data_IF_763184552891
#
_entry.id   IF_763184552891
#
_cell.length_a   1.000
_cell.length_b   1.000
_cell.length_c   1.000
_cell.angle_alpha   90.00
_cell.angle_beta   90.00
_cell.angle_gamma   90.00
#
_symmetry.space_group_name_H-M   'P 1'
#
loop_
_entity.id
_entity.type
_entity.pdbx_description
1 polymer ?
#
# COMPACT_ATOMS: atom_id res chain seq x y z
N UNK A 1 36.37 57.32 -18.65
CA UNK A 1 35.19 57.09 -18.27
C UNK A 1 34.97 55.34 -18.67
N UNK A 2 34.68 54.24 -17.74
CA UNK A 2 34.85 52.72 -18.01
C UNK A 2 33.36 52.75 -17.26
N UNK A 3 32.54 52.36 -18.69
CA UNK A 3 31.19 51.15 -17.59
C UNK A 3 31.10 50.54 -17.34
N UNK A 4 30.71 50.31 -16.08
CA UNK A 4 30.51 49.29 -15.81
C UNK A 4 29.41 48.39 -15.75
N UNK A 5 29.61 46.99 -16.46
CA UNK A 5 28.43 46.44 -16.78
C UNK A 5 28.35 45.38 -15.30
N UNK A 6 27.62 45.66 -14.79
CA UNK A 6 27.06 44.74 -13.79
C UNK A 6 26.18 43.71 -14.10
N UNK A 7 26.72 41.89 -13.98
CA UNK A 7 26.23 41.11 -14.74
C UNK A 7 24.17 41.11 -14.10
N UNK A 8 23.32 41.50 -14.98
CA UNK A 8 22.12 41.22 -14.49
C UNK A 8 22.08 39.78 -14.28
N UNK A 9 21.42 40.27 -12.74
CA UNK A 9 21.24 38.77 -11.70
C UNK A 9 19.96 38.22 -12.13
N UNK A 10 20.40 36.60 -12.55
CA UNK A 10 19.82 35.85 -13.35
C UNK A 10 18.11 35.41 -12.10
N UNK A 11 17.11 35.81 -12.56
CA UNK A 11 16.03 35.76 -11.52
C UNK A 11 16.17 34.27 -11.05
N UNK A 12 16.00 33.72 -10.25
CA UNK A 12 15.78 32.58 -9.45
C UNK A 12 14.78 31.92 -10.43
N UNK A 13 15.15 30.31 -10.76
CA UNK A 13 14.36 29.93 -11.57
C UNK A 13 12.98 29.17 -10.44
N UNK A 14 12.00 29.55 -10.68
CA UNK A 14 10.60 28.92 -9.97
C UNK A 14 10.86 27.29 -10.15
N UNK A 15 10.99 26.19 -9.64
CA UNK A 15 10.46 25.24 -10.16
C UNK A 15 8.98 24.66 -10.01
N UNK A 16 9.05 24.40 -11.36
CA UNK A 16 7.36 24.41 -11.33
C UNK A 16 7.35 22.89 -11.04
N UNK A 17 7.98 22.08 -10.78
CA UNK A 17 7.84 20.54 -10.59
C UNK A 17 7.33 20.17 -9.14
N UNK A 18 7.05 19.69 -8.11
CA UNK A 18 5.81 19.53 -7.56
C UNK A 18 6.88 18.65 -6.51
N UNK A 19 7.70 19.43 -5.18
CA UNK A 19 8.46 19.19 -3.96
C UNK A 19 7.88 18.08 -2.85
N UNK A 20 6.37 18.39 -3.01
CA UNK A 20 5.32 17.59 -2.42
C UNK A 20 4.29 16.78 -2.33
N UNK A 21 3.99 15.75 -1.21
CA UNK A 21 2.93 15.05 -2.31
C UNK A 21 1.66 15.61 -2.15
N UNK A 22 1.47 16.82 -1.39
CA UNK A 22 0.04 17.52 -1.56
C UNK A 22 0.02 18.18 -2.91
N UNK A 23 1.42 18.94 -3.73
CA UNK A 23 1.64 19.12 -4.92
C UNK A 23 1.07 18.21 -5.74
N UNK A 24 1.81 17.22 -5.95
CA UNK A 24 1.38 15.90 -6.31
C UNK A 24 -0.17 15.61 -6.47
N UNK A 25 -0.52 15.19 -5.62
CA UNK A 25 -2.23 15.32 -5.37
C UNK A 25 -2.70 16.37 -5.88
N UNK A 26 -2.70 17.43 -5.94
CA UNK A 26 -3.33 18.60 -6.33
C UNK A 26 -3.34 18.51 -7.63
N UNK A 27 -2.20 18.42 -8.62
CA UNK A 27 -2.26 18.21 -9.83
C UNK A 27 -2.74 17.27 -10.46
N UNK A 28 -2.20 15.77 -9.93
CA UNK A 28 -3.31 14.45 -10.02
C UNK A 28 -4.93 15.10 -10.48
N UNK A 29 -5.05 15.63 -9.50
CA UNK A 29 -6.64 16.19 -9.25
C UNK A 29 -7.07 16.37 -10.30
N UNK A 30 -6.34 17.19 -10.94
CA UNK A 30 -6.87 18.03 -12.23
C UNK A 30 -6.94 17.64 -13.44
N UNK A 31 -6.02 16.19 -13.46
CA UNK A 31 -5.83 15.42 -14.75
C UNK A 31 -6.62 14.12 -14.65
N UNK A 32 -6.74 13.58 -13.61
CA UNK A 32 -7.51 12.07 -13.31
C UNK A 32 -9.05 12.51 -13.48
N UNK A 33 -9.46 12.06 -14.24
CA UNK A 33 -10.89 11.93 -13.91
C UNK A 33 -11.88 11.88 -12.88
N UNK A 34 -12.66 12.39 -12.62
CA UNK A 34 -13.15 12.59 -11.40
C UNK A 34 -14.02 11.57 -10.82
N UNK A 35 -14.57 10.59 -11.89
CA UNK A 35 -15.06 9.22 -11.44
C UNK A 35 -14.23 8.24 -10.87
N UNK A 36 -12.98 8.25 -11.17
CA UNK A 36 -11.51 7.99 -11.06
C UNK A 36 -10.96 8.47 -9.81
N UNK A 37 -10.97 9.54 -9.60
CA UNK A 37 -10.43 10.51 -8.63
C UNK A 37 -11.61 9.72 -7.25
N UNK A 38 -12.23 9.78 -7.37
CA UNK A 38 -13.43 9.59 -6.38
C UNK A 38 -13.43 8.39 -5.99
N UNK A 39 -13.24 7.03 -6.86
CA UNK A 39 -12.94 5.99 -6.76
C UNK A 39 -11.86 5.71 -5.61
N UNK A 40 -10.96 6.59 -6.33
CA UNK A 40 -9.21 5.98 -5.24
C UNK A 40 -9.16 6.74 -3.88
N UNK A 41 -9.97 8.12 -3.88
CA UNK A 41 -9.87 9.07 -2.12
C UNK A 41 -11.10 8.58 -1.89
N UNK A 42 -12.18 8.16 -2.01
CA UNK A 42 -13.16 8.09 -1.08
C UNK A 42 -13.10 6.81 -0.07
N UNK A 43 -13.41 7.19 1.56
CA UNK A 43 -13.45 6.29 2.41
C UNK A 43 -14.65 5.27 1.77
N UNK A 44 -15.02 5.17 3.59
CA UNK A 44 -16.27 4.27 3.43
C UNK A 44 -17.19 4.99 4.38
N UNK A 45 -18.11 4.92 4.31
CA UNK A 45 -19.41 5.24 4.85
C UNK A 45 -19.24 7.15 5.59
N UNK A 46 -18.84 7.55 6.62
CA UNK A 46 -18.54 8.63 6.52
C UNK A 46 -17.09 9.25 6.55
N UNK A 47 -16.43 8.03 6.26
CA UNK A 47 -14.91 8.32 5.87
C UNK A 47 -14.26 8.92 7.41
N UNK A 48 -14.40 8.27 8.58
CA UNK A 48 -14.15 8.89 9.76
C UNK A 48 -12.62 7.92 9.98
N UNK A 49 -12.61 6.44 9.53
CA UNK A 49 -11.08 5.93 9.51
C UNK A 49 -10.24 6.38 8.28
N UNK A 50 -10.72 7.21 7.14
CA UNK A 50 -9.76 7.61 6.38
C UNK A 50 -9.39 8.81 7.00
N UNK A 51 -9.73 10.03 7.70
CA UNK A 51 -9.59 11.01 8.20
C UNK A 51 -8.26 10.82 9.61
N UNK A 52 -8.89 9.82 10.08
CA UNK A 52 -8.01 9.45 11.59
C UNK A 52 -6.57 8.71 10.72
N UNK A 53 -6.78 7.92 9.79
CA UNK A 53 -5.70 7.60 9.74
C UNK A 53 -4.36 8.36 8.87
N UNK A 54 -4.44 9.41 8.70
CA UNK A 54 -3.40 10.96 8.55
C UNK A 54 -3.62 11.86 9.50
N UNK A 55 -4.84 11.74 10.22
CA UNK A 55 -4.84 12.64 11.64
C UNK A 55 -4.05 12.46 12.84
N UNK A 56 -4.04 10.55 13.10
CA UNK A 56 -3.18 10.15 14.57
C UNK A 56 -1.90 10.15 14.14
N UNK A 57 -1.39 10.31 12.78
CA UNK A 57 0.40 10.67 12.79
C UNK A 57 0.58 12.41 13.37
N UNK A 58 -0.48 13.15 13.12
CA UNK A 58 0.11 14.32 13.62
C UNK A 58 -0.04 14.23 15.29
N UNK A 59 -0.42 13.63 15.97
CA UNK A 59 -0.55 13.60 17.31
C UNK A 59 0.93 12.85 18.34
N UNK A 60 1.11 11.99 16.84
CA UNK A 60 2.68 11.73 17.24
C UNK A 60 3.87 12.90 16.81
N UNK A 61 5.05 12.92 18.00
CA UNK A 61 6.00 13.96 17.81
C UNK A 61 6.87 13.26 17.70
N UNK A 62 7.90 13.89 17.03
CA UNK A 62 9.93 13.32 16.92
C UNK A 62 10.37 13.60 18.04
N UNK A 63 11.26 13.42 18.62
CA UNK A 63 12.15 13.55 19.63
C UNK A 63 13.54 13.57 19.50
N UNK A 64 14.24 15.01 18.55
CA UNK A 64 15.50 14.79 18.08
C UNK A 64 16.45 14.32 19.03
N UNK A 65 17.30 13.47 18.52
CA UNK A 65 18.85 13.25 19.47
C UNK A 65 19.54 14.01 18.54
N UNK A 66 20.11 15.33 19.76
CA UNK A 66 21.40 16.20 19.20
C UNK A 66 22.88 14.98 19.51
N UNK A 67 24.19 16.19 18.56
CA UNK A 67 25.60 15.87 18.75
C UNK A 67 25.54 14.17 18.41
N UNK A 68 24.77 13.68 17.27
CA UNK A 68 24.96 12.29 16.44
C UNK A 68 25.48 12.52 14.84
N UNK A 69 26.75 11.55 15.01
CA UNK A 69 27.05 11.51 13.67
C UNK A 69 26.01 11.36 12.69
N UNK A 70 25.46 11.89 11.89
CA UNK A 70 24.45 11.88 10.90
C UNK A 70 25.57 11.95 9.26
N UNK A 71 26.24 12.37 8.79
CA UNK A 71 27.02 12.59 7.62
C UNK A 71 26.95 11.32 7.10
N UNK A 72 26.52 10.43 7.14
CA UNK A 72 26.15 9.61 6.04
C UNK A 72 24.70 8.57 6.51
N UNK A 73 23.52 9.52 6.33
CA UNK A 73 22.63 9.10 6.26
C UNK A 73 22.00 8.07 5.09
N UNK A 74 21.40 6.65 5.37
CA UNK A 74 21.32 5.24 4.74
C UNK A 74 19.77 4.82 5.15
N UNK A 75 18.93 5.10 4.02
CA UNK A 75 17.69 4.37 4.51
C UNK A 75 17.22 3.39 3.62
N UNK A 76 18.30 2.30 3.35
CA UNK A 76 18.34 1.13 2.26
C UNK A 76 17.95 0.14 3.95
N UNK A 77 17.81 -0.75 3.91
CA UNK A 77 17.19 -2.07 4.47
C UNK A 77 17.25 -3.66 3.65
N UNK A 78 16.75 -4.37 4.52
CA UNK A 78 16.41 -5.47 3.94
C UNK A 78 14.87 -6.68 4.27
N UNK A 79 14.19 -6.54 3.78
CA UNK A 79 12.98 -7.49 4.29
C UNK A 79 13.05 -8.63 3.08
N UNK A 80 12.85 -9.82 4.04
CA UNK A 80 12.66 -10.91 3.56
C UNK A 80 14.01 -11.24 2.96
N UNK A 81 14.94 -11.18 3.44
CA UNK A 81 16.23 -11.37 2.83
C UNK A 81 16.76 -10.64 1.60
N UNK A 82 15.66 -9.57 0.81
CA UNK A 82 15.89 -9.10 -0.02
C UNK A 82 16.45 -7.29 0.25
N UNK A 83 17.54 -6.79 -0.32
CA UNK A 83 18.11 -5.09 -0.15
C UNK A 83 16.88 -4.87 -0.49
N UNK A 84 16.41 -3.47 0.00
CA UNK A 84 15.65 -2.89 -0.60
C UNK A 84 15.76 -1.30 -0.60
N UNK A 85 15.95 -0.28 -1.35
CA UNK A 85 16.68 0.94 -1.30
C UNK A 85 16.15 2.02 -0.31
N UNK A 86 14.62 1.81 0.37
CA UNK A 86 14.37 2.29 1.40
C UNK A 86 13.24 0.96 2.26
N UNK A 87 12.69 1.65 3.06
CA UNK A 87 11.81 0.80 4.16
C UNK A 87 10.71 0.11 3.57
N UNK A 88 10.16 1.20 2.59
CA UNK A 88 8.44 1.24 1.96
C UNK A 88 8.33 0.46 0.64
N UNK A 89 7.21 0.00 0.41
CA UNK A 89 7.27 -0.18 -0.94
C UNK A 89 5.73 -0.14 -1.80
N UNK A 90 5.32 -0.40 -2.60
CA UNK A 90 3.90 0.28 -3.27
C UNK A 90 3.16 -0.61 -3.06
N UNK A 91 2.31 -0.18 -2.28
CA UNK A 91 0.78 -0.78 -1.94
C UNK A 91 0.03 -1.54 -3.24
N UNK A 92 -0.79 -2.71 -2.78
CA UNK A 92 -1.71 -3.06 -4.02
C UNK A 92 -3.00 -1.75 -4.18
N UNK A 93 -2.81 -1.47 -5.76
CA UNK A 93 -3.96 -0.58 -5.90
C UNK A 93 -4.71 -1.23 -7.15
N UNK A 94 -6.07 -1.37 -7.49
CA UNK A 94 -6.43 -1.89 -8.76
C UNK A 94 -6.50 -0.82 -9.55
N UNK A 95 -6.79 -1.66 -11.06
CA UNK A 95 -7.06 -0.72 -11.95
C UNK A 95 -6.09 -0.06 -12.65
N UNK A 96 -4.98 0.61 -12.46
CA UNK A 96 -4.14 1.66 -12.75
C UNK A 96 -4.00 2.81 -13.55
N UNK A 97 -4.54 1.86 -15.28
CA UNK A 97 -4.46 2.42 -16.21
C UNK A 97 -5.48 3.57 -16.04
N UNK A 98 -6.26 3.11 -15.47
CA UNK A 98 -7.78 4.45 -15.17
C UNK A 98 -6.66 5.85 -14.74
N UNK A 99 -6.20 5.76 -13.39
CA UNK A 99 -5.40 6.77 -12.88
C UNK A 99 -4.41 7.88 -13.93
N UNK A 100 -3.50 6.70 -14.88
CA UNK A 100 -2.76 7.56 -16.01
C UNK A 100 -1.99 6.85 -16.36
N UNK A 101 -0.97 7.41 -17.76
CA UNK A 101 0.24 6.49 -18.28
C UNK A 101 -0.37 5.36 -18.83
N UNK A 102 0.69 4.06 -18.56
CA UNK A 102 0.36 2.81 -18.69
C UNK A 102 0.23 2.17 -17.24
N UNK A 103 -0.58 2.95 -16.46
CA UNK A 103 -0.71 1.98 -15.00
C UNK A 103 0.53 1.19 -14.79
N UNK A 104 0.14 -0.36 -13.83
CA UNK A 104 1.25 -1.29 -13.33
C UNK A 104 1.61 -0.86 -14.32
N UNK A 105 2.31 -0.46 -15.10
CA UNK A 105 3.51 -1.05 -16.08
C UNK A 105 4.15 0.11 -15.56
N UNK A 106 3.95 1.56 -15.61
CA UNK A 106 4.46 2.80 -15.46
C UNK A 106 5.14 2.62 -13.55
N UNK A 107 4.26 1.90 -12.87
CA UNK A 107 4.87 1.82 -11.71
C UNK A 107 5.55 0.59 -11.21
N UNK A 108 5.71 -0.50 -11.96
CA UNK A 108 6.62 -1.17 -12.23
C UNK A 108 8.03 -1.44 -12.43
N UNK A 109 8.08 -0.47 -13.75
CA UNK A 109 9.35 0.42 -13.83
C UNK A 109 9.87 0.87 -13.00
N UNK A 110 9.41 2.16 -12.60
CA UNK A 110 9.75 3.07 -11.48
C UNK A 110 10.06 2.02 -10.08
N UNK A 111 9.25 1.33 -9.79
CA UNK A 111 9.99 0.56 -8.78
C UNK A 111 10.84 0.00 -9.13
N UNK A 112 11.30 -1.09 -10.17
CA UNK A 112 12.25 -1.81 -10.48
C UNK A 112 13.56 -0.71 -10.52
N UNK A 113 13.34 0.28 -11.11
CA UNK A 113 14.49 1.17 -11.20
C UNK A 113 15.73 1.78 -10.22
N UNK A 114 14.15 2.03 -9.40
CA UNK A 114 14.22 3.02 -7.95
C UNK A 114 14.84 1.80 -6.99
N UNK A 115 14.51 0.15 -6.94
CA UNK A 115 15.12 -0.51 -6.15
C UNK A 115 13.96 -0.66 -5.11
N UNK A 116 12.56 -0.35 -5.39
CA UNK A 116 11.50 -0.51 -4.55
C UNK A 116 10.67 -1.57 -4.92
N UNK A 117 10.07 -1.89 -3.10
CA UNK A 117 9.44 -2.90 -3.32
C UNK A 117 8.08 -3.07 -3.75
N UNK A 118 6.88 -3.70 -4.65
CA UNK A 118 6.04 -3.60 -5.56
C UNK A 118 4.87 -5.00 -5.12
N UNK A 119 3.42 -4.78 -4.52
CA UNK A 119 2.61 -5.32 -4.33
C UNK A 119 1.53 -5.05 -5.10
N UNK A 120 1.47 -6.03 -6.66
CA UNK A 120 0.83 -6.05 -7.58
C UNK A 120 -0.82 -6.43 -7.23
N UNK A 121 -2.16 -5.82 -7.35
CA UNK A 121 -3.22 -6.14 -6.89
C UNK A 121 -3.62 -7.38 -8.10
N UNK A 122 -4.56 -8.05 -7.89
CA UNK A 122 -5.40 -8.91 -8.67
C UNK A 122 -6.49 -8.23 -9.43
N UNK A 123 -6.98 -6.77 -9.42
CA UNK A 123 -7.50 -6.55 -9.82
C UNK A 123 -7.06 -5.56 -10.81
N UNK A 124 -5.74 -5.88 -11.18
CA UNK A 124 -4.92 -5.06 -12.20
C UNK A 124 -5.39 -5.13 -13.77
N UNK A 125 -5.07 -3.76 -14.22
CA UNK A 125 -5.37 -3.43 -15.70
C UNK A 125 -4.63 -4.39 -16.58
N UNK A 126 -3.27 -4.69 -16.21
CA UNK A 126 -1.62 -5.10 -16.47
C UNK A 126 -1.87 -6.73 -16.39
N UNK A 127 -1.45 -7.62 -16.90
CA UNK A 127 -0.98 -9.08 -16.33
C UNK A 127 0.27 -8.99 -15.56
N UNK A 128 -0.07 -9.96 -14.82
CA UNK A 128 1.02 -9.92 -13.45
C UNK A 128 2.22 -10.61 -14.13
N UNK A 129 2.53 -11.01 -15.47
CA UNK A 129 3.42 -11.37 -16.20
C UNK A 129 4.18 -10.25 -16.70
N UNK A 130 3.61 -9.89 -17.85
CA UNK A 130 4.22 -8.34 -18.43
C UNK A 130 4.27 -7.58 -16.31
N UNK A 131 3.99 -6.92 -15.89
CA UNK A 131 3.85 -6.12 -14.66
C UNK A 131 5.36 -6.45 -14.29
N UNK A 132 5.62 -7.99 -14.11
CA UNK A 132 7.26 -8.66 -13.56
C UNK A 132 8.22 -8.32 -14.20
N UNK A 133 7.71 -8.52 -16.02
CA UNK A 133 8.80 -8.66 -16.72
C UNK A 133 9.45 -7.10 -16.54
N UNK A 134 9.14 -5.85 -16.42
CA UNK A 134 9.54 -4.73 -15.72
C UNK A 134 10.97 -4.91 -15.09
N UNK A 135 10.89 -5.70 -14.23
CA UNK A 135 12.74 -6.27 -13.57
C UNK A 135 13.76 -6.46 -14.20
N UNK A 136 13.58 -7.00 -15.16
CA UNK A 136 14.52 -7.60 -16.22
C UNK A 136 15.06 -6.87 -17.13
N UNK A 137 14.44 -5.56 -17.22
CA UNK A 137 14.75 -4.26 -17.80
C UNK A 137 15.15 -3.31 -17.37
N UNK A 138 14.80 -3.00 -15.91
CA UNK A 138 16.00 -2.25 -15.32
C UNK A 138 17.66 -2.46 -14.84
N UNK A 139 17.82 -1.23 -14.94
CA UNK A 139 19.22 -1.12 -14.87
C UNK A 139 19.69 -0.97 -13.08
N UNK A 140 19.35 -1.86 -12.04
CA UNK A 140 18.87 -1.12 -10.90
C UNK A 140 19.88 -2.30 -10.18
N UNK A 141 20.62 -2.26 -9.99
CA UNK A 141 21.75 -2.85 -9.23
C UNK A 141 20.73 -4.02 -7.76
N UNK A 142 19.78 -3.31 -7.46
CA UNK A 142 19.16 -3.80 -6.68
C UNK A 142 18.12 -5.12 -7.84
N UNK A 143 17.49 -5.73 -6.63
CA UNK A 143 16.61 -6.57 -7.59
C UNK A 143 15.47 -6.31 -6.19
N UNK A 144 14.20 -5.91 -6.29
CA UNK A 144 13.22 -5.73 -5.95
C UNK A 144 12.70 -6.60 -5.40
N UNK A 145 11.84 -7.18 -4.20
CA UNK A 145 10.96 -8.37 -4.40
C UNK A 145 9.29 -7.46 -4.91
N UNK A 146 8.82 -8.34 -5.65
CA UNK A 146 7.22 -8.49 -6.43
C UNK A 146 6.32 -9.25 -5.61
N UNK A 147 5.18 -9.10 -5.15
CA UNK A 147 4.55 -9.46 -4.58
C UNK A 147 2.96 -9.48 -5.38
N UNK A 148 2.32 -10.31 -5.30
CA UNK A 148 0.98 -10.72 -5.62
C UNK A 148 -0.11 -10.95 -4.32
N UNK A 149 -1.08 -9.70 -4.70
CA UNK A 149 -2.24 -9.54 -3.98
C UNK A 149 -3.61 -9.97 -4.44
N UNK A 150 -4.14 -10.90 -3.30
CA UNK A 150 -5.06 -11.39 -4.39
C UNK A 150 -6.25 -11.47 -3.22
N UNK A 151 -7.51 -11.71 -3.51
CA UNK A 151 -8.82 -11.99 -2.47
C UNK A 151 -9.24 -13.52 -3.40
N UNK A 152 -9.86 -14.22 -1.97
CA UNK A 152 -9.97 -15.64 -2.18
C UNK A 152 -11.93 -15.53 -2.83
N UNK A 153 -11.70 -16.20 -3.68
CA UNK A 153 -13.46 -16.54 -4.37
C UNK A 153 -14.02 -17.45 -2.74
N UNK A 154 -15.24 -17.41 -2.93
CA UNK A 154 -16.66 -18.31 -2.15
C UNK A 154 -15.77 -19.98 -2.67
N UNK A 155 -15.31 -20.54 -3.71
CA UNK A 155 -14.60 -21.55 -4.09
C UNK A 155 -13.31 -21.60 -4.08
N UNK A 156 -12.19 -21.62 -3.34
CA UNK A 156 -10.95 -21.28 -3.00
C UNK A 156 -9.89 -22.11 -4.15
N UNK A 157 -10.66 -23.26 -5.00
CA UNK A 157 -9.78 -23.34 -6.40
C UNK A 157 -9.81 -22.37 -7.57
N UNK A 158 -10.73 -21.66 -7.59
CA UNK A 158 -10.68 -20.77 -8.49
C UNK A 158 -9.45 -19.88 -8.51
N UNK A 159 -8.79 -19.60 -7.04
CA UNK A 159 -8.07 -18.86 -7.34
C UNK A 159 -6.84 -19.50 -7.83
N UNK A 160 -6.46 -21.08 -7.71
CA UNK A 160 -5.72 -21.75 -7.91
C UNK A 160 -5.15 -21.27 -9.31
N UNK A 161 -5.12 -21.14 -10.54
CA UNK A 161 -4.95 -20.71 -11.71
C UNK A 161 -4.42 -19.15 -11.31
N UNK A 162 -4.03 -18.44 -10.67
CA UNK A 162 -3.61 -16.93 -10.49
C UNK A 162 -2.58 -17.73 -9.66
N UNK A 163 -2.94 -18.56 -8.56
CA UNK A 163 -1.36 -18.32 -7.71
C UNK A 163 -0.34 -19.06 -8.50
N UNK A 164 -0.89 -20.28 -9.24
CA UNK A 164 0.30 -20.94 -10.18
C UNK A 164 1.05 -20.12 -10.71
N UNK A 165 0.66 -18.92 -11.70
CA UNK A 165 0.52 -18.03 -12.12
C UNK A 165 1.61 -16.97 -11.61
N UNK A 166 1.73 -16.54 -10.34
CA UNK A 166 1.86 -15.94 -9.96
C UNK A 166 3.60 -16.40 -9.54
N UNK A 167 3.38 -17.73 -8.55
CA UNK A 167 4.79 -18.72 -8.18
C UNK A 167 5.41 -18.80 -9.53
N UNK A 168 4.87 -19.17 -10.79
CA UNK A 168 5.61 -19.55 -11.94
C UNK A 168 6.48 -18.18 -12.71
N UNK A 169 5.54 -17.03 -13.04
CA UNK A 169 6.19 -15.74 -12.93
C UNK A 169 7.03 -15.21 -12.49
N UNK A 170 7.47 -15.50 -10.78
CA UNK A 170 9.01 -15.45 -9.62
C UNK A 170 7.98 -14.06 -8.95
N UNK A 171 6.55 -14.25 -8.59
CA UNK A 171 6.36 -13.35 -7.16
C UNK A 171 6.69 -14.63 -6.03
N UNK A 172 7.64 -13.26 -4.86
CA UNK A 172 7.91 -13.68 -4.07
C UNK A 172 6.89 -14.26 -2.75
N UNK A 173 5.66 -13.45 -2.89
CA UNK A 173 5.05 -13.36 -1.84
C UNK A 173 3.41 -13.61 -2.19
N UNK A 174 2.58 -13.92 -1.59
CA UNK A 174 1.25 -14.22 -2.14
C UNK A 174 0.71 -13.02 -0.65
N UNK A 175 -0.06 -11.88 -0.74
CA UNK A 175 -0.64 -11.21 -0.03
C UNK A 175 -1.96 -11.47 -0.13
N UNK A 176 -2.64 -12.34 1.21
CA UNK A 176 -4.45 -12.38 1.50
C UNK A 176 -4.54 -11.02 2.03
N UNK A 177 -5.78 -10.06 0.87
CA UNK A 177 -6.58 -9.28 2.19
C UNK A 177 -7.85 -10.07 2.88
N UNK A 178 -7.75 -9.78 4.13
CA UNK A 178 -8.97 -10.33 4.59
C UNK A 178 -10.03 -9.68 5.51
N UNK A 179 -9.64 -8.22 5.29
CA UNK A 179 -10.44 -7.24 5.80
C UNK A 179 -11.57 -7.04 4.83
N UNK A 180 -11.89 -7.85 3.91
CA UNK A 180 -12.72 -7.64 2.56
C UNK A 180 -14.02 -9.00 2.65
N UNK A 181 -14.56 -9.06 4.11
CA UNK A 181 -15.47 -10.07 3.43
C UNK A 181 -16.75 -9.67 3.31
N UNK A 182 -17.26 -8.62 3.06
CA UNK A 182 -17.94 -7.23 2.30
C UNK A 182 -17.59 -6.27 1.60
N UNK A 183 -17.85 -5.83 0.78
CA UNK A 183 -17.18 -4.80 0.32
C UNK A 183 -17.71 -3.40 1.05
N UNK A 184 -16.54 -2.48 1.61
CA UNK A 184 -17.26 -1.08 2.56
C UNK A 184 -18.06 -0.21 1.55
N UNK A 185 -19.22 0.54 2.57
CA UNK A 185 -19.63 1.41 1.59
C UNK A 185 -19.23 2.31 1.41
N UNK A 186 -19.20 2.67 -0.20
CA UNK A 186 -18.13 3.94 -0.45
C UNK A 186 -19.27 4.43 -1.07
N UNK A 187 -19.91 5.37 -0.56
CA UNK A 187 -20.95 6.52 -0.71
C UNK A 187 -20.71 7.21 -2.32
N UNK A 188 -19.30 7.82 -2.66
CA UNK A 188 -18.87 8.69 -3.80
C UNK A 188 -19.14 7.54 -5.00
N UNK A 189 -18.17 5.88 -4.79
CA UNK A 189 -18.73 5.37 -5.92
C UNK A 189 -20.27 4.98 -6.22
N UNK A 190 -20.95 5.14 -5.52
CA UNK A 190 -22.58 5.14 -5.57
C UNK A 190 -23.09 6.36 -6.13
N UNK A 191 -22.64 7.28 -5.78
CA UNK A 191 -23.15 8.54 -6.42
C UNK A 191 -22.43 8.70 -8.20
N UNK A 192 -21.38 8.71 -8.10
CA UNK A 192 -20.49 8.38 -9.52
C UNK A 192 -20.03 7.36 -10.01
N UNK A 193 -20.74 6.37 -10.68
CA UNK A 193 -20.01 4.73 -11.04
C UNK A 193 -18.82 4.86 -11.75
N UNK A 194 -17.60 4.29 -11.07
CA UNK A 194 -16.68 3.92 -11.82
C UNK A 194 -17.25 2.80 -13.29
N UNK A 195 -16.68 3.04 -14.38
CA UNK A 195 -16.42 2.03 -15.53
C UNK A 195 -15.77 2.07 -15.89
N UNK A 196 -15.23 0.65 -15.90
CA UNK A 196 -13.86 0.47 -17.02
C UNK A 196 -14.16 1.20 -18.64
N UNK A 197 -13.65 1.93 -19.25
CA UNK A 197 -13.44 2.67 -20.27
C UNK A 197 -13.48 0.76 -21.23
N UNK A 198 -13.61 1.21 -22.91
CA UNK A 198 -13.41 -0.14 -23.64
C UNK A 198 -12.65 -0.44 -23.95
N UNK A 199 -11.76 -1.45 -23.99
CA UNK A 199 -10.83 -2.22 -24.11
C UNK A 199 -10.04 -2.52 -22.86
N UNK A 200 -10.36 -1.51 -22.15
CA UNK A 200 -9.53 -2.24 -20.37
C UNK A 200 -10.37 -3.58 -19.65
N UNK A 201 -9.65 -4.34 -19.06
CA UNK A 201 -10.78 -5.22 -18.38
C UNK A 201 -9.47 -5.72 -16.88
N UNK A 202 -10.00 -6.76 -16.05
CA UNK A 202 -9.21 -7.00 -14.96
C UNK A 202 -8.31 -8.47 -15.14
N UNK A 203 -7.37 -7.96 -15.75
CA UNK A 203 -6.01 -9.02 -16.81
C UNK A 203 -5.70 -10.11 -16.23
N UNK A 204 -6.06 -10.36 -14.78
CA UNK A 204 -5.65 -11.35 -14.06
C UNK A 204 -6.74 -12.42 -13.54
N UNK A 205 -8.01 -11.90 -13.66
CA UNK A 205 -9.04 -12.46 -13.24
C UNK A 205 -10.23 -12.83 -14.18
N UNK A 206 -10.18 -11.51 -15.39
CA UNK A 206 -11.11 -12.04 -16.38
C UNK A 206 -10.03 -13.14 -17.65
N UNK A 207 -11.12 -14.29 -18.16
CA UNK A 207 -10.53 -14.93 -19.21
C UNK A 207 -10.33 -14.27 -20.46
N UNK A 208 -9.15 -14.24 -21.03
CA UNK A 208 -9.39 -13.56 -22.35
C UNK A 208 -9.87 -13.62 -23.38
N UNK A 209 -10.86 -14.88 -22.90
CA UNK A 209 -11.96 -15.05 -24.42
C UNK A 209 -13.10 -14.40 -24.05
N UNK A 210 -13.75 -13.14 -23.32
CA UNK A 210 -14.38 -12.53 -23.56
C UNK A 210 -14.14 -11.47 -24.62
N UNK A 211 -15.29 -11.36 -25.60
CA UNK A 211 -15.18 -10.49 -26.36
C UNK A 211 -15.00 -9.40 -26.02
N UNK A 212 -14.72 -7.62 -26.59
CA UNK A 212 -14.73 -6.76 -26.13
C UNK A 212 -16.13 -6.20 -25.92
N UNK A 213 -16.08 -5.83 -24.37
CA UNK A 213 -17.31 -5.66 -24.27
C UNK A 213 -17.71 -3.89 -24.79
N UNK A 214 -18.69 -3.90 -25.72
CA UNK A 214 -19.04 -3.06 -27.06
C UNK A 214 -19.97 -2.19 -26.19
N UNK A 215 -20.27 -2.56 -24.77
CA UNK A 215 -21.35 -1.92 -24.00
C UNK A 215 -20.56 -1.37 -22.71
N UNK A 216 -20.63 -0.34 -21.94
CA UNK A 216 -20.43 0.02 -20.64
C UNK A 216 -21.47 -0.44 -19.37
N UNK A 217 -20.98 -1.30 -19.08
CA UNK A 217 -22.03 -1.79 -17.83
C UNK A 217 -21.02 -1.78 -16.41
N UNK A 218 -21.85 -1.33 -15.58
CA UNK A 218 -21.44 -1.02 -14.17
C UNK A 218 -20.60 -2.08 -13.87
N UNK A 219 -19.38 -2.39 -12.72
CA UNK A 219 -18.45 -2.78 -12.18
C UNK A 219 -19.40 -3.67 -11.35
N UNK A 220 -18.92 -4.98 -11.54
CA UNK A 220 -19.59 -6.34 -10.68
C UNK A 220 -19.84 -5.19 -8.85
N UNK A 221 -18.46 -4.84 -8.53
CA UNK A 221 -18.62 -4.38 -7.36
C UNK A 221 -20.23 -3.33 -6.69
N UNK A 222 -19.65 -1.97 -8.37
CA UNK A 222 -21.07 -1.62 -8.28
C UNK A 222 -22.15 -2.03 -8.32
N UNK A 223 -22.63 -3.26 -9.05
CA UNK A 223 -24.08 -3.84 -9.10
C UNK A 223 -24.19 -4.53 -7.48
N UNK A 224 -23.40 -4.69 -6.78
CA UNK A 224 -23.55 -5.50 -5.75
C UNK A 224 -23.89 -4.48 -4.81
N UNK A 225 -23.00 -3.20 -4.81
CA UNK A 225 -23.29 -1.96 -4.06
C UNK A 225 -24.99 -1.68 -3.86
N UNK A 226 -25.21 -1.69 -5.08
CA UNK A 226 -26.59 -0.83 -5.69
C UNK A 226 -27.61 -1.92 -4.91
N UNK A 227 -27.91 -3.09 -4.87
CA UNK A 227 -28.33 -4.05 -4.33
C UNK A 227 -29.40 -3.25 -3.18
N UNK A 228 -30.35 -3.56 -3.14
CA UNK A 228 -31.42 -2.97 -1.97
C UNK A 228 -31.94 -3.74 -0.94
N UNK A 229 -31.95 -5.20 -1.88
CA UNK A 229 -32.25 -6.59 -0.82
C UNK A 229 -31.43 -7.68 -1.40
N UNK A 230 -31.10 -8.65 -0.51
CA UNK A 230 -30.59 -9.91 -0.41
C UNK A 230 -30.94 -10.59 -1.44
N UNK A 231 -31.84 -10.48 -1.92
CA UNK A 231 -32.49 -11.42 -2.91
C UNK A 231 -31.66 -10.78 -4.54
N UNK A 232 -31.54 -9.61 -4.90
CA UNK A 232 -30.64 -8.53 -5.83
C UNK A 232 -29.62 -9.11 -5.53
N UNK A 233 -28.79 -9.06 -4.08
CA UNK A 233 -27.24 -9.55 -4.12
C UNK A 233 -27.51 -10.45 -4.37
N UNK A 234 -28.06 -11.60 -4.27
CA UNK A 234 -27.61 -12.96 -4.16
C UNK A 234 -28.06 -13.24 -6.42
N UNK A 235 -28.81 -12.47 -6.79
CA UNK A 235 -28.85 -12.60 -8.24
C UNK A 235 -27.40 -12.01 -9.32
N UNK A 236 -26.90 -10.85 -8.74
CA UNK A 236 -26.01 -10.59 -8.43
C UNK A 236 -24.57 -11.14 -8.88
N UNK A 237 -24.91 -11.80 -8.26
CA UNK A 237 -23.37 -12.79 -7.44
C UNK A 237 -23.59 -14.48 -8.46
N UNK A 238 -24.72 -15.05 -8.33
CA UNK A 238 -25.13 -15.58 -9.51
C UNK A 238 -24.94 -15.60 -10.81
N UNK A 239 -25.58 -14.42 -11.17
CA UNK A 239 -25.33 -13.83 -12.62
C UNK A 239 -23.64 -13.45 -12.94
N UNK A 240 -22.68 -13.47 -11.98
CA UNK A 240 -21.66 -13.26 -12.04
C UNK A 240 -20.50 -14.30 -11.95
N UNK A 241 -21.25 -15.47 -11.31
CA UNK A 241 -20.83 -16.96 -10.98
C UNK A 241 -19.87 -16.69 -9.76
N UNK A 242 -20.54 -15.96 -9.14
CA UNK A 242 -19.95 -15.51 -7.72
C UNK A 242 -19.27 -14.63 -7.18
N UNK A 243 -19.21 -14.07 -6.10
CA UNK A 243 -18.24 -13.29 -5.37
C UNK A 243 -16.80 -13.63 -5.85
N UNK A 244 -16.26 -12.20 -6.10
CA UNK A 244 -14.48 -12.33 -6.18
C UNK A 244 -13.61 -12.46 -4.63
N UNK A 245 -14.87 -12.23 -3.79
CA UNK A 245 -14.74 -12.43 -2.42
C UNK A 245 -15.30 -13.19 -1.42
N UNK A 246 -15.00 -13.97 -0.53
CA UNK A 246 -15.21 -14.74 0.24
C UNK A 246 -15.49 -13.99 1.50
N UNK A 247 -16.81 -14.36 1.95
CA UNK A 247 -17.18 -14.13 3.38
C UNK A 247 -16.83 -15.62 4.23
N UNK A 248 -16.43 -16.24 3.53
CA UNK A 248 -16.61 -18.00 4.76
C UNK A 248 -14.99 -18.29 5.16
N UNK A 249 -13.70 -16.90 4.58
CA UNK A 249 -12.71 -17.71 5.28
C UNK A 249 -12.79 -17.98 6.78
N UNK A 250 -11.67 -19.09 6.46
CA UNK A 250 -11.11 -19.09 8.43
C UNK A 250 -9.74 -19.51 8.57
N UNK A 251 -9.09 -19.04 9.65
CA UNK A 251 -7.77 -19.20 10.33
C UNK A 251 -7.30 -20.79 9.37
N UNK A 252 -8.08 -21.77 9.74
CA UNK A 252 -8.16 -23.50 9.90
C UNK A 252 -8.02 -23.61 8.17
N UNK A 253 -8.96 -23.32 7.44
CA UNK A 253 -8.92 -23.52 6.25
C UNK A 253 -8.10 -22.72 5.46
N UNK A 254 -7.93 -21.61 5.31
CA UNK A 254 -7.60 -20.74 4.59
C UNK A 254 -5.81 -20.75 4.27
N UNK A 255 -5.33 -20.65 5.99
CA UNK A 255 -3.83 -20.61 5.37
C UNK A 255 -3.02 -22.17 4.95
N UNK A 256 -3.68 -23.17 5.53
CA UNK A 256 -3.26 -24.01 4.67
C UNK A 256 -3.59 -24.80 3.37
N UNK A 257 -4.59 -23.92 2.78
CA UNK A 257 -5.05 -24.15 1.72
C UNK A 257 -4.11 -23.13 0.79
N UNK A 258 -3.94 -21.92 1.07
CA UNK A 258 -2.32 -21.29 0.42
C UNK A 258 -1.23 -21.70 0.32
N UNK A 259 -0.86 -22.46 1.51
CA UNK A 259 0.60 -23.44 1.49
C UNK A 259 0.44 -24.90 0.65
N UNK A 260 -0.47 -25.21 0.71
CA UNK A 260 -0.80 -25.84 -0.32
C UNK A 260 -0.82 -25.45 -1.74
N UNK A 261 -1.72 -24.64 -2.27
CA UNK A 261 -1.45 -23.71 -3.84
C UNK A 261 0.19 -23.46 -4.05
N UNK A 262 0.97 -22.72 -3.59
CA UNK A 262 1.89 -21.42 -3.50
C UNK A 262 2.68 -22.23 -2.68
N UNK A 263 3.68 -23.60 -2.65
CA UNK A 263 4.59 -24.11 -1.56
C UNK A 263 5.83 -23.17 -1.62
N UNK A 264 6.05 -22.56 -2.75
CA UNK A 264 7.60 -21.56 -2.82
C UNK A 264 7.56 -19.86 -2.65
N UNK A 265 5.94 -19.85 -2.22
CA UNK A 265 6.05 -18.66 -1.78
C UNK A 265 5.63 -18.17 -0.29
N UNK A 266 5.80 -16.92 0.12
CA UNK A 266 5.29 -16.60 1.55
C UNK A 266 4.03 -15.92 1.21
N UNK A 267 3.69 -16.54 2.56
CA UNK A 267 2.04 -16.09 2.75
C UNK A 267 2.06 -15.14 4.00
N UNK A 268 1.67 -13.46 3.01
CA UNK A 268 1.60 -12.63 3.98
C UNK A 268 -0.26 -12.48 4.05
N UNK A 269 -1.27 -11.84 5.85
CA UNK A 269 -2.19 -11.22 5.84
C UNK A 269 -2.20 -9.76 5.63
N UNK A 270 -2.78 -9.26 4.66
CA UNK A 270 -3.63 -7.65 4.62
C UNK A 270 -4.72 -7.40 5.63
N UNK A 271 -4.93 -6.68 6.49
CA UNK A 271 -6.02 -6.46 7.11
C UNK A 271 -6.47 -6.73 8.32
N UNK A 272 -5.07 -7.14 8.88
CA UNK A 272 -4.84 -6.75 10.69
C UNK A 272 -4.90 -6.14 11.48
N UNK A 273 -6.29 -6.02 12.24
CA UNK A 273 -6.16 -4.31 13.29
C UNK A 273 -6.19 -4.68 14.77
N UNK A 274 -5.64 -6.02 15.60
CA UNK A 274 -5.91 -6.43 16.41
C UNK A 274 -4.65 -7.40 16.72
N UNK A 275 -4.53 -7.26 18.30
CA UNK A 275 -2.99 -8.09 18.57
C UNK A 275 -3.60 -9.59 18.66
N UNK A 276 -4.93 -9.54 18.96
CA UNK A 276 -5.51 -11.14 18.64
C UNK A 276 -5.47 -11.70 17.22
N UNK A 277 -5.81 -11.43 16.48
CA UNK A 277 -5.34 -11.41 14.83
C UNK A 277 -4.01 -11.49 14.92
N UNK A 278 -3.01 -10.87 15.48
CA UNK A 278 -1.75 -11.13 15.16
C UNK A 278 -1.24 -12.35 15.59
N UNK A 279 -1.95 -12.86 16.79
CA UNK A 279 -1.13 -14.01 17.27
C UNK A 279 -1.81 -15.52 16.92
N UNK A 280 -3.05 -15.22 15.82
CA UNK A 280 -3.39 -16.08 15.50
C UNK A 280 -2.66 -16.02 14.34
N UNK A 281 -1.80 -15.21 13.62
CA UNK A 281 -1.29 -15.62 12.38
C UNK A 281 -0.34 -16.12 12.30
N UNK A 282 0.75 -15.57 13.90
CA UNK A 282 2.12 -16.29 14.18
C UNK A 282 1.55 -18.16 14.25
N UNK A 283 0.48 -18.32 14.84
CA UNK A 283 -0.34 -19.54 15.30
C UNK A 283 -0.45 -20.38 13.89
N UNK A 284 -0.98 -20.32 12.99
CA UNK A 284 -1.34 -20.20 11.94
C UNK A 284 0.20 -20.54 10.78
N UNK A 285 1.09 -19.92 11.25
CA UNK A 285 2.29 -20.18 10.26
C UNK A 285 2.77 -19.06 9.12
N UNK A 286 1.77 -17.95 9.43
CA UNK A 286 1.85 -17.33 8.30
C UNK A 286 3.37 -16.40 8.25
N UNK A 287 3.81 -15.79 7.38
CA UNK A 287 4.43 -15.29 7.20
C UNK A 287 5.24 -14.08 7.78
N UNK A 288 4.27 -13.02 7.59
CA UNK A 288 3.80 -11.96 7.70
C UNK A 288 2.67 -10.88 7.94
N UNK A 289 2.37 -10.46 8.63
CA UNK A 289 1.46 -9.73 8.65
C UNK A 289 1.09 -7.93 7.75
N UNK A 290 0.61 -7.37 7.48
CA UNK A 290 0.01 -6.19 6.82
C UNK A 290 -0.86 -5.44 7.70
N UNK A 291 -0.57 -4.38 8.92
CA UNK A 291 -1.39 -3.82 9.97
C UNK A 291 -2.22 -2.81 8.74
N UNK A 292 -3.22 -2.49 8.50
CA UNK A 292 -4.06 -2.08 7.42
C UNK A 292 -5.46 -2.19 7.82
N UNK A 293 -6.32 -0.96 7.36
CA UNK A 293 -7.65 -0.76 7.61
C UNK A 293 -8.38 -0.37 5.88
N UNK A 294 -7.53 -0.93 5.22
CA UNK A 294 -7.60 -0.84 3.69
C UNK A 294 -7.86 0.69 2.92
N UNK A 295 -6.58 1.54 3.81
CA UNK A 295 -6.86 3.21 3.44
C UNK A 295 -8.01 3.53 4.06
N UNK A 296 -8.72 3.36 5.47
CA UNK A 296 -10.20 3.99 5.47
C UNK A 296 -10.99 3.36 4.62
N UNK A 297 -11.13 2.15 3.16
CA UNK A 297 -12.55 1.63 2.54
C UNK A 297 -13.36 0.71 3.17
N UNK A 298 -12.90 0.21 4.41
CA UNK A 298 -13.95 -1.20 4.75
C UNK A 298 -14.70 -0.60 5.95
N UNK A 299 -14.28 -1.23 7.04
CA UNK A 299 -15.01 -0.78 8.32
C UNK A 299 -14.58 0.58 8.83
N UNK A 300 -15.70 1.32 8.62
CA UNK A 300 -15.12 2.60 9.33
C UNK A 300 -15.31 2.76 10.65
N UNK A 301 -15.09 4.12 11.12
CA UNK A 301 -15.01 3.80 12.44
C UNK A 301 -14.31 3.17 13.30
N UNK A 302 -13.67 2.23 12.60
CA UNK A 302 -12.03 1.74 13.09
C UNK A 302 -11.34 2.66 13.97
N UNK A 303 -10.54 2.48 14.30
CA UNK A 303 -9.12 3.13 14.98
C UNK A 303 -7.68 3.04 13.95
N UNK A 304 -7.32 4.34 13.92
CA UNK A 304 -6.36 4.52 13.13
C UNK A 304 -5.15 3.28 12.77
N UNK A 305 -4.53 3.09 11.65
CA UNK A 305 -3.81 1.77 11.64
C UNK A 305 -2.41 2.05 12.29
N UNK A 306 -2.04 3.06 12.65
CA UNK A 306 -0.80 4.02 13.55
C UNK A 306 -1.12 3.89 15.09
N UNK A 307 -2.36 3.27 14.93
CA UNK A 307 -2.58 3.50 16.73
C UNK A 307 -2.50 2.06 17.09
N UNK A 308 -3.30 1.17 16.27
CA UNK A 308 -3.26 -0.23 16.31
C UNK A 308 -1.77 -1.04 16.36
N UNK A 309 -0.97 -0.70 15.53
CA UNK A 309 0.40 -0.67 15.51
C UNK A 309 1.29 -1.33 16.70
N UNK A 310 1.20 -0.43 17.80
CA UNK A 310 1.87 -0.44 18.92
C UNK A 310 1.52 -1.71 19.77
N UNK A 311 0.39 -1.38 20.19
CA UNK A 311 -0.24 -3.18 20.17
C UNK A 311 0.20 -4.40 20.06
N UNK A 312 0.00 -4.70 18.33
CA UNK A 312 0.07 -5.85 17.72
C UNK A 312 1.59 -6.15 17.50
N UNK A 313 2.63 -4.60 17.36
CA UNK A 313 4.06 -5.15 17.73
C UNK A 313 4.20 -5.50 19.26
N UNK A 314 3.73 -5.69 20.32
CA UNK A 314 3.94 -5.89 21.78
C UNK A 314 3.74 -6.91 21.54
N UNK A 315 2.48 -7.54 21.55
CA UNK A 315 2.21 -9.37 21.48
C UNK A 315 3.30 -10.02 20.73
N UNK A 316 3.73 -9.74 19.54
CA UNK A 316 4.18 -10.25 18.40
C UNK A 316 5.72 -10.21 19.52
N UNK A 317 6.41 -9.19 20.15
CA UNK A 317 7.81 -9.29 20.64
C UNK A 317 7.97 -10.05 21.90
N UNK A 318 6.87 -10.15 22.22
CA UNK A 318 6.49 -11.03 23.75
C UNK A 318 6.15 -12.69 23.18
N UNK A 319 5.61 -12.77 21.86
CA UNK A 319 5.23 -13.90 21.76
C UNK A 319 6.22 -15.19 21.43
N UNK A 320 7.46 -15.05 21.48
CA UNK A 320 8.50 -15.88 20.85
C UNK A 320 9.05 -16.85 22.15
N UNK A 321 8.07 -17.34 22.81
CA UNK A 321 8.40 -17.96 24.38
C UNK A 321 8.55 -19.78 23.70
N UNK A 322 8.17 -19.66 22.23
CA UNK A 322 7.97 -21.56 22.17
C UNK A 322 9.84 -21.48 21.87
N UNK A 323 10.18 -22.79 22.66
CA UNK A 323 11.85 -22.82 22.11
C UNK A 323 12.41 -23.17 20.94
N UNK A 324 12.97 -22.57 20.03
CA UNK A 324 13.24 -22.60 18.91
C UNK A 324 12.89 -21.81 17.83
N UNK A 325 11.73 -20.89 18.49
CA UNK A 325 11.57 -19.55 17.54
C UNK A 325 12.11 -18.27 17.99
N UNK A 326 13.31 -17.72 17.41
CA UNK A 326 14.47 -16.60 17.83
C UNK A 326 13.53 -15.62 17.04
N UNK A 327 12.81 -15.90 16.33
CA UNK A 327 12.18 -14.26 15.56
C UNK A 327 10.70 -13.79 15.34
N UNK A 328 9.61 -12.82 15.89
CA UNK A 328 9.05 -12.46 15.46
C UNK A 328 8.46 -12.61 14.16
N UNK A 329 7.22 -13.09 13.54
CA UNK A 329 7.11 -12.42 11.83
C UNK A 329 7.51 -10.82 11.53
N UNK A 330 7.47 -10.43 10.77
CA UNK A 330 7.58 -9.07 10.44
C UNK A 330 6.38 -8.67 10.78
N UNK A 331 5.79 -7.12 10.80
CA UNK A 331 5.13 -6.18 10.48
C UNK A 331 5.03 -5.31 9.14
N UNK A 332 4.15 -5.56 8.56
CA UNK A 332 4.11 -4.42 7.39
C UNK A 332 3.44 -3.36 7.66
N UNK A 333 3.40 -2.45 7.31
CA UNK A 333 2.15 -1.34 7.75
C UNK A 333 1.65 -0.59 6.73
N UNK A 334 0.79 -0.16 6.30
CA UNK A 334 -0.31 0.65 5.75
C UNK A 334 -1.53 1.63 6.53
N UNK A 335 -1.78 3.04 5.22
CA UNK A 335 -2.75 3.75 6.06
C UNK A 335 -2.24 4.91 6.47
N UNK A 336 -2.58 5.85 5.54
CA UNK A 336 -2.02 7.34 5.93
C UNK A 336 -1.08 7.68 5.79
N UNK A 337 0.20 7.77 5.55
CA UNK A 337 1.42 7.46 4.89
C UNK A 337 1.11 8.27 4.23
N UNK A 338 1.54 9.83 4.50
CA UNK A 338 1.71 11.23 3.52
C UNK A 338 3.29 12.16 3.36
N UNK A 339 3.83 11.51 4.04
CA UNK A 339 5.38 11.86 4.41
C UNK A 339 6.45 11.45 5.13
N UNK A 340 7.69 11.12 4.22
CA UNK A 340 9.17 10.60 5.14
C UNK A 340 8.99 10.60 6.86
N UNK A 341 8.46 11.62 7.58
CA UNK A 341 8.27 11.30 8.81
C UNK A 341 7.08 10.51 8.82
N UNK A 342 6.36 10.77 8.48
CA UNK A 342 4.43 9.40 8.98
C UNK A 342 5.94 7.91 8.87
N UNK A 343 6.56 7.70 7.52
CA UNK A 343 7.19 6.33 7.54
C UNK A 343 8.27 6.25 8.54
N UNK A 344 9.13 7.12 9.21
CA UNK A 344 9.75 7.52 9.91
C UNK A 344 8.99 7.01 11.37
N UNK A 345 7.65 7.91 11.69
CA UNK A 345 7.04 6.94 12.76
C UNK A 345 6.34 5.67 13.12
N UNK A 346 5.79 5.42 11.44
CA UNK A 346 5.55 3.76 11.31
C UNK A 346 7.06 3.17 11.62
N UNK A 347 7.81 3.36 11.55
CA UNK A 347 8.99 2.29 11.79
C UNK A 347 9.22 1.81 13.26
N UNK A 348 9.39 3.65 13.61
CA UNK A 348 9.46 3.63 15.31
C UNK A 348 9.11 2.87 16.13
N UNK A 349 7.41 2.90 15.88
CA UNK A 349 6.45 1.88 16.79
C UNK A 349 6.04 0.45 15.94
N UNK A 350 7.19 -0.09 15.43
CA UNK A 350 7.51 -1.41 15.28
C UNK A 350 7.02 -1.72 13.99
N UNK A 351 7.00 -0.94 12.95
CA UNK A 351 6.51 -1.30 11.63
C UNK A 351 7.83 -2.21 11.01
N UNK A 352 8.19 -3.08 10.33
CA UNK A 352 9.92 -3.17 9.75
C UNK A 352 9.79 -3.03 8.60
N UNK A 353 8.47 -2.90 7.28
CA UNK A 353 7.87 -2.05 6.51
C UNK A 353 6.77 -1.62 6.42
N UNK A 354 6.89 -0.83 5.14
CA UNK A 354 5.64 0.28 5.23
C UNK A 354 5.24 -0.20 3.41
N UNK A 355 3.76 0.27 3.10
CA UNK A 355 3.21 -0.01 2.21
C UNK A 355 2.71 1.57 1.75
N UNK A 356 2.44 2.39 0.43
CA UNK A 356 2.20 3.52 -0.02
C UNK A 356 1.38 3.33 -0.97
N UNK A 357 -0.14 3.50 -1.08
CA UNK A 357 -1.13 3.21 -1.75
C UNK A 357 -1.32 4.90 -2.61
N UNK A 358 -2.28 5.43 -1.87
CA UNK A 358 -3.18 6.65 -2.80
C UNK A 358 -1.85 7.38 -3.39
N UNK A 359 -0.84 7.84 -2.41
CA UNK A 359 0.25 8.85 -3.52
C UNK A 359 0.78 8.10 -4.72
N UNK A 360 0.91 6.62 -4.63
CA UNK A 360 1.55 6.37 -6.06
C UNK A 360 0.55 6.40 -7.23
N UNK A 361 -0.79 6.66 -7.00
CA UNK A 361 -1.85 6.85 -8.12
C UNK A 361 -1.84 8.40 -8.52
N UNK A 362 -1.71 9.02 -7.35
CA UNK A 362 -1.38 10.73 -7.47
C UNK A 362 -0.06 10.83 -8.45
N UNK A 363 1.01 10.02 -9.01
CA UNK A 363 2.46 10.31 -9.30
C UNK A 363 1.59 9.43 -10.89
N UNK A 364 0.63 8.64 -10.63
CA UNK A 364 0.31 8.32 -12.06
C UNK A 364 -0.31 9.00 -13.26
N UNK A 365 -1.39 9.79 -12.07
CA UNK A 365 -1.86 11.00 -12.61
C UNK A 365 -1.05 12.00 -12.95
N UNK A 366 -0.21 12.48 -12.31
CA UNK A 366 0.70 13.83 -12.78
C UNK A 366 1.23 13.51 -13.94
N UNK A 367 2.51 12.04 -14.24
CA UNK A 367 2.97 12.16 -15.14
C UNK A 367 3.63 10.49 -15.34
N UNK A 368 2.94 9.68 -15.32
CA UNK A 368 2.80 8.39 -15.23
C UNK A 368 4.09 7.45 -14.76
N UNK A 369 4.94 7.10 -15.25
CA UNK A 369 6.44 6.43 -14.76
C UNK A 369 6.98 7.58 -13.97
N UNK A 370 7.37 8.85 -14.23
CA UNK A 370 8.07 9.72 -14.15
C UNK A 370 7.39 10.63 -12.55
N UNK A 371 6.51 10.01 -13.15
CA UNK A 371 5.16 10.70 -12.05
C UNK A 371 5.49 10.21 -10.56
N UNK A 372 5.30 8.54 -10.57
CA UNK A 372 5.49 7.73 -9.75
C UNK A 372 7.35 7.84 -9.17
N UNK A 373 8.07 7.70 -10.04
CA UNK A 373 9.58 8.36 -9.07
C UNK A 373 9.50 9.15 -7.97
N UNK A 374 8.60 10.54 -9.09
CA UNK A 374 8.56 11.70 -8.03
C UNK A 374 8.19 11.37 -6.41
N UNK A 375 6.86 10.59 -6.51
CA UNK A 375 6.46 10.44 -5.24
C UNK A 375 7.26 9.25 -4.42
N UNK A 376 8.28 8.62 -5.01
CA UNK A 376 8.98 7.62 -4.19
C UNK A 376 10.37 8.58 -3.84
N UNK A 377 11.01 9.57 -4.70
CA UNK A 377 12.34 10.40 -4.07
C UNK A 377 11.64 11.77 -2.85
N UNK A 378 10.61 11.92 -3.29
CA UNK A 378 9.80 12.71 -2.29
C UNK A 378 10.09 12.27 -1.06
N UNK A 379 9.20 10.69 -0.41
CA UNK A 379 9.18 10.19 0.67
C UNK A 379 10.28 9.78 0.86
N UNK A 380 11.24 9.37 -0.10
CA UNK A 380 12.92 9.07 0.58
C UNK A 380 13.72 10.43 1.00
N UNK A 381 13.63 11.35 0.15
CA UNK A 381 14.55 12.26 0.72
C UNK A 381 13.65 13.22 1.76
N UNK A 382 12.09 13.34 2.70
CA UNK A 382 11.56 13.62 3.17
C UNK A 382 12.24 12.54 4.64
N UNK A 383 11.99 11.00 4.40
CA UNK A 383 12.97 10.14 5.27
C UNK A 383 14.14 10.45 5.72
N UNK A 384 14.76 10.58 4.54
CA UNK A 384 16.39 10.73 5.00
C UNK A 384 16.69 12.45 5.98
N UNK A 385 16.04 13.27 5.73
CA UNK A 385 16.16 14.31 6.26
C UNK A 385 15.54 14.14 7.82
N UNK A 386 14.41 13.27 8.03
CA UNK A 386 13.50 13.20 9.00
C UNK A 386 14.78 12.22 9.92
N UNK A 387 15.57 11.62 9.56
CA UNK A 387 16.07 10.67 10.02
C UNK A 387 17.33 11.60 10.81
N UNK A 388 18.08 12.15 9.70
CA UNK A 388 19.36 13.24 10.13
C UNK A 388 18.52 14.35 11.31
N UNK A 389 17.46 14.90 11.18
CA UNK A 389 17.18 15.91 12.08
C UNK A 389 17.08 15.03 13.00
N UNK A 390 16.40 13.81 13.24
CA UNK A 390 16.47 12.95 14.23
C UNK A 390 17.72 12.25 14.98
N UNK A 391 18.84 12.87 15.02
CA UNK A 391 20.13 11.79 15.20
C UNK A 391 20.02 10.65 14.64
N UNK A 392 19.59 9.79 13.14
CA UNK A 392 19.53 8.68 12.89
C UNK A 392 20.20 8.54 11.90
N UNK A 393 21.14 7.54 11.91
CA UNK A 393 22.16 7.39 10.23
C UNK A 393 21.55 6.29 9.90
N UNK A 394 21.02 4.95 10.27
CA UNK A 394 20.47 3.90 9.74
C UNK A 394 19.07 3.61 10.23
N UNK A 395 18.00 2.47 9.56
CA UNK A 395 16.99 2.47 9.65
C UNK A 395 17.14 1.61 11.10
N UNK A 396 17.75 0.89 11.06
CA UNK A 396 17.55 -0.28 12.18
C UNK A 396 18.11 0.71 14.08
N UNK A 397 18.40 1.71 13.52
CA UNK A 397 18.54 2.58 14.91
C UNK A 397 17.00 3.07 15.10
N UNK A 398 16.28 3.49 14.19
CA UNK A 398 14.65 4.18 14.52
C UNK A 398 13.87 3.13 15.61
N UNK A 399 13.78 3.75 16.45
CA UNK A 399 12.75 3.25 17.44
C UNK A 399 11.82 3.64 18.64
N UNK A 400 10.88 3.34 19.37
CA UNK A 400 10.20 3.91 20.26
C UNK A 400 10.37 5.38 20.85
N UNK A 401 11.55 5.37 21.40
CA UNK A 401 12.27 5.95 21.95
C UNK A 401 12.64 7.65 21.66
N UNK A 402 12.36 7.79 19.91
CA UNK A 402 11.91 8.96 18.80
C UNK A 402 10.57 9.23 18.84
N UNK A 403 9.70 8.60 19.70
CA UNK A 403 8.22 9.05 19.49
C UNK A 403 7.88 9.79 20.85
N UNK A 404 7.27 10.63 20.72
CA UNK A 404 6.64 10.54 21.88
C UNK A 404 4.62 11.47 21.65
N UNK A 405 4.42 11.46 22.49
CA UNK A 405 2.39 11.53 22.37
C UNK A 405 2.03 12.52 22.76
N UNK A 406 1.17 14.02 22.18
CA UNK A 406 0.94 15.25 23.22
C UNK A 406 -0.46 14.88 24.19
N UNK A 407 -0.01 15.40 25.41
CA UNK A 407 -0.48 14.71 26.98
C UNK A 407 -2.18 15.69 26.56
N UNK A 408 -3.02 14.64 27.20
CA UNK A 408 -4.00 14.74 26.96
C UNK A 408 -4.35 16.29 27.75
N UNK A 409 -3.56 16.90 28.25
CA UNK A 409 -4.13 18.40 29.01
C UNK A 409 -3.45 19.37 27.96
N UNK A 410 -3.05 18.69 26.60
CA UNK A 410 -2.93 20.09 25.54
C UNK A 410 -1.46 20.69 26.16
N UNK A 411 -0.65 20.30 27.11
CA UNK A 411 0.82 20.84 27.49
C UNK A 411 1.67 19.84 27.31
N UNK A 412 3.05 19.80 27.28
CA UNK A 412 3.85 18.62 27.23
C UNK A 412 3.65 16.98 26.50
N UNK A 413 4.90 16.41 26.33
CA UNK A 413 4.95 15.86 25.65
C UNK A 413 5.47 14.13 26.37
N UNK A 414 4.87 12.94 26.38
CA UNK A 414 5.37 11.89 26.99
C UNK A 414 5.86 11.34 26.12
N UNK A 415 6.60 10.15 26.72
CA UNK A 415 7.27 8.99 25.86
C UNK A 415 6.49 8.30 25.92
N UNK A 416 6.44 7.54 24.70
CA UNK A 416 5.56 5.99 24.79
C UNK A 416 6.26 4.76 24.99
#
# INVERSE_FOLDING_TARGET
MSDGHEPEGSQPHVREDPITLSEVASIAKTRIRKEVWDYYECGADTQTALHENEAAFKALKILPRVMRDVSNVNTSTSFFGRKCAVPFGLAPSAMQKLAGGDGEMDVARAAAKLGVNLTLSSQSTTSLEDVISCKKDSSSSLDPAFWMQLYLTKDPEKSIPLIKRAEASGYEALVLTVDTPVLGNRLNERKTPLVLPAGLHLANIELATRSPQTERKPTFNRRLMDARTLHDAEAILSAAGGSTHSNSLTWTTTIPFLKKAAPGMKIILKGIMTPEDAVLAVKHGVDAIVVSNHGGRQLDETCATIEALPGIHAVLATGSSEPGRKNRIPVIFDGGVRTGADVFKALALGADFVLVGRPVLWGLGYKGEEGVEVVINILERELSRTMALAGVARIEEIGKEYIGVKNAGGFGISKL
#
